data_IF_887322314923
#
_entry.id   IF_887322314923
#
_cell.length_a   1.000
_cell.length_b   1.000
_cell.length_c   1.000
_cell.angle_alpha   90.00
_cell.angle_beta   90.00
_cell.angle_gamma   90.00
#
_symmetry.space_group_name_H-M   'P 1'
#
loop_
_entity.id
_entity.type
_entity.pdbx_description
1 polymer ?
#
# COMPACT_ATOMS: atom_id res chain seq x y z
N UNK A 1 -1.97 -21.00 -7.73
CA UNK A 1 -1.44 -20.20 -7.70
C UNK A 1 -1.31 -19.84 -5.81
N UNK A 2 -0.76 -20.19 -5.06
CA UNK A 2 -0.30 -19.85 -3.90
C UNK A 2 -0.95 -18.48 -3.30
N UNK A 3 -1.44 -18.59 -2.54
CA UNK A 3 -2.38 -17.57 -1.81
C UNK A 3 -1.05 -16.29 -1.37
N UNK A 4 -0.04 -17.22 -0.83
CA UNK A 4 1.18 -16.41 -0.05
C UNK A 4 1.75 -15.42 -1.36
N UNK A 5 1.85 -16.24 -2.51
CA UNK A 5 2.34 -15.26 -3.68
C UNK A 5 1.56 -13.99 -4.47
N UNK A 6 0.13 -14.10 -4.16
CA UNK A 6 -0.64 -13.44 -4.37
C UNK A 6 -0.39 -12.23 -3.66
N UNK A 7 -0.08 -12.69 -2.20
CA UNK A 7 -0.35 -11.57 -1.12
C UNK A 7 1.30 -10.60 -1.28
N UNK A 8 2.64 -11.59 -1.80
CA UNK A 8 3.57 -10.75 -1.94
C UNK A 8 3.42 -10.17 -3.34
N UNK A 9 2.39 -10.55 -4.39
CA UNK A 9 2.89 -9.52 -5.47
C UNK A 9 1.41 -8.16 -4.82
N UNK A 10 0.81 -8.47 -4.36
CA UNK A 10 -0.11 -7.47 -3.47
C UNK A 10 0.64 -6.18 -2.79
N UNK A 11 1.93 -6.79 -1.63
CA UNK A 11 2.84 -6.16 -1.01
C UNK A 11 3.62 -5.20 -1.54
N UNK A 12 4.20 -5.90 -2.83
CA UNK A 12 5.36 -5.14 -3.69
C UNK A 12 3.80 -3.88 -4.53
N UNK A 13 3.04 -4.17 -4.86
CA UNK A 13 2.31 -3.17 -5.83
C UNK A 13 2.14 -1.86 -5.13
N UNK A 14 1.72 -2.10 -3.58
CA UNK A 14 1.94 -1.07 -2.68
C UNK A 14 2.53 -0.48 -2.31
N UNK A 15 4.13 -1.36 -2.15
CA UNK A 15 5.20 -0.48 -2.12
C UNK A 15 5.62 0.49 -3.10
N UNK A 16 5.47 -0.14 -4.46
CA UNK A 16 5.91 0.52 -5.49
C UNK A 16 4.80 1.93 -5.67
N UNK A 17 3.41 1.83 -5.45
CA UNK A 17 2.80 2.87 -5.17
C UNK A 17 3.06 4.07 -5.02
N UNK A 18 2.75 3.45 -2.87
CA UNK A 18 3.23 4.39 -2.06
C UNK A 18 4.95 4.97 -2.44
N UNK A 19 5.83 4.44 -2.83
CA UNK A 19 7.04 5.10 -3.24
C UNK A 19 6.69 6.34 -4.80
N UNK A 20 5.73 5.90 -5.60
CA UNK A 20 5.62 6.98 -6.61
C UNK A 20 4.68 8.36 -5.41
N UNK A 21 4.26 8.14 -5.12
CA UNK A 21 2.86 9.16 -4.13
C UNK A 21 4.28 9.64 -3.21
N UNK A 22 5.45 9.31 -2.74
CA UNK A 22 6.58 9.86 -2.06
C UNK A 22 7.53 11.22 -3.02
N UNK A 23 7.68 10.33 -3.91
CA UNK A 23 8.74 10.95 -5.09
C UNK A 23 7.61 11.83 -5.42
N UNK A 24 6.52 12.20 -5.80
CA UNK A 24 6.05 13.14 -6.04
C UNK A 24 6.13 14.25 -5.44
N UNK A 25 5.61 13.80 -4.18
CA UNK A 25 5.62 14.87 -2.64
C UNK A 25 7.09 15.91 -2.32
N UNK A 26 8.19 14.51 -2.53
CA UNK A 26 9.14 14.95 -1.99
C UNK A 26 10.15 15.95 -3.26
N UNK A 27 9.98 15.66 -4.49
CA UNK A 27 10.42 16.16 -5.90
C UNK A 27 9.74 17.35 -6.21
N UNK A 28 8.94 17.86 -5.37
CA UNK A 28 8.61 19.68 -5.67
C UNK A 28 7.35 19.22 -6.94
N UNK A 29 6.77 17.90 -7.21
CA UNK A 29 5.79 17.56 -8.45
C UNK A 29 4.43 17.97 -8.25
N UNK A 30 4.33 18.60 -6.46
CA UNK A 30 2.92 18.73 -6.18
C UNK A 30 2.24 19.80 -7.05
N UNK A 31 1.15 20.07 -7.59
CA UNK A 31 0.85 21.29 -8.35
C UNK A 31 0.01 22.41 -7.82
N UNK A 32 -0.63 21.44 -6.70
CA UNK A 32 -1.93 22.53 -5.61
C UNK A 32 -1.72 21.47 -4.44
N UNK A 33 -2.40 22.08 -3.21
CA UNK A 33 -2.34 21.87 -2.29
C UNK A 33 -4.21 20.90 -1.67
N UNK A 34 -4.40 20.68 -3.23
CA UNK A 34 -5.50 19.87 -3.42
C UNK A 34 -4.82 18.65 -4.15
N UNK A 35 -3.65 18.69 -4.90
CA UNK A 35 -3.34 17.33 -5.32
C UNK A 35 -2.52 16.75 -4.08
N UNK A 36 -1.98 17.76 -3.40
CA UNK A 36 -1.19 17.08 -2.12
C UNK A 36 -2.34 16.44 -1.14
N UNK A 37 -3.58 16.78 -0.92
CA UNK A 37 -3.94 15.98 -0.33
C UNK A 37 -4.85 15.01 -0.78
N UNK A 38 -5.03 15.00 -2.30
CA UNK A 38 -5.32 13.66 -2.81
C UNK A 38 -4.33 12.33 -2.89
N UNK A 39 -2.64 13.06 -2.74
CA UNK A 39 -1.52 11.94 -2.68
C UNK A 39 -1.58 11.54 -1.02
N UNK A 40 -1.79 12.68 -0.16
CA UNK A 40 -2.27 12.05 1.48
C UNK A 40 -3.15 11.08 1.78
N UNK A 41 -4.12 11.38 1.18
CA UNK A 41 -5.57 10.22 0.96
C UNK A 41 -5.00 8.59 0.17
N UNK A 42 -4.30 8.89 -0.80
CA UNK A 42 -3.37 7.64 -1.16
C UNK A 42 -3.07 7.13 -0.46
N UNK A 43 -2.14 7.74 0.48
CA UNK A 43 -0.91 6.97 1.60
C UNK A 43 -1.69 6.63 2.48
N UNK A 44 -2.79 7.61 3.10
CA UNK A 44 -3.66 6.39 3.81
C UNK A 44 -4.28 4.95 3.53
N UNK A 45 -5.27 5.48 2.18
CA UNK A 45 -5.52 4.15 1.73
C UNK A 45 -4.42 3.19 1.57
N UNK A 46 -3.63 3.11 1.26
CA UNK A 46 -2.19 2.05 0.69
C UNK A 46 -1.57 1.56 2.56
N UNK A 47 -1.83 2.48 3.50
CA UNK A 47 -1.99 1.94 4.46
C UNK A 47 -2.39 0.75 4.78
N UNK A 48 -3.56 1.41 4.96
CA UNK A 48 -5.30 0.98 5.66
C UNK A 48 -5.15 -0.28 4.40
N UNK A 49 -5.20 -0.44 3.38
CA UNK A 49 -5.10 -2.03 2.17
C UNK A 49 -3.77 -2.60 3.27
N UNK A 50 -2.44 -2.49 3.20
CA UNK A 50 -1.46 -3.00 3.52
C UNK A 50 -1.91 -3.73 4.99
N UNK A 51 -2.54 -2.97 5.69
CA UNK A 51 -2.89 -3.20 7.43
C UNK A 51 -3.60 -5.00 7.15
N UNK A 52 -4.79 -4.71 6.67
CA UNK A 52 -5.48 -5.61 6.51
C UNK A 52 -5.19 -6.88 5.52
N UNK A 53 -4.02 -6.61 5.05
CA UNK A 53 -3.39 -7.91 3.94
C UNK A 53 -2.58 -8.91 5.03
N UNK A 54 -2.13 -7.88 5.61
CA UNK A 54 -1.29 -8.52 7.05
C UNK A 54 -2.32 -9.11 7.83
N UNK A 55 -3.15 -8.96 8.61
CA UNK A 55 -4.23 -9.36 9.02
C UNK A 55 -4.77 -10.93 8.70
N UNK A 56 -5.01 -10.55 7.05
CA UNK A 56 -5.42 -11.87 6.82
C UNK A 56 -4.43 -13.00 6.47
N UNK A 57 -3.58 -12.96 6.78
CA UNK A 57 -1.94 -13.57 6.43
C UNK A 57 -1.98 -14.41 7.64
N UNK A 58 -1.93 -13.11 8.60
CA UNK A 58 -1.91 -13.59 10.33
C UNK A 58 -3.36 -14.72 10.38
N UNK A 59 -4.16 -14.61 10.40
CA UNK A 59 -5.48 -15.85 10.36
C UNK A 59 -5.15 -16.69 9.83
N UNK A 60 -4.68 -16.47 8.08
CA UNK A 60 -4.61 -17.78 7.33
C UNK A 60 -3.43 -18.77 8.19
N UNK A 61 -1.91 -18.04 9.00
CA UNK A 61 -0.96 -18.90 9.51
C UNK A 61 -2.03 -19.81 10.44
N UNK A 62 -2.48 -18.82 11.33
CA UNK A 62 -3.07 -19.57 12.40
C UNK A 62 -4.14 -20.56 12.44
N UNK A 63 -4.92 -21.08 11.25
CA UNK A 63 -5.79 -22.04 10.47
C UNK A 63 -5.09 -22.78 10.23
N UNK A 64 -3.97 -22.66 9.35
CA UNK A 64 -3.17 -23.65 9.04
C UNK A 64 -2.47 -24.62 9.72
N UNK A 65 -2.16 -24.11 11.19
CA UNK A 65 -1.64 -24.35 12.55
C UNK A 65 -2.92 -25.09 13.02
#
# INVERSE_FOLDING_TARGET
MDEIAIAEAVFRIIRDRRQGCQDFMVNGNVKSMEHYRELMGNLECLNHVEQELKGLLDKQERSDD
#
